data_IF_247306722635
#
_entry.id   IF_247306722635
#
_cell.length_a   1.000
_cell.length_b   1.000
_cell.length_c   1.000
_cell.angle_alpha   90.00
_cell.angle_beta   90.00
_cell.angle_gamma   90.00
#
_symmetry.space_group_name_H-M   'P 1'
#
loop_
_entity.id
_entity.type
_entity.pdbx_description
1 polymer ?
#
# COMPACT_ATOMS: atom_id res chain seq x y z
N UNK A 1 47.78 -4.09 4.13
CA UNK A 1 46.28 -3.62 3.64
C UNK A 1 45.67 -3.49 4.58
N UNK A 2 45.07 -2.57 5.60
CA UNK A 2 44.56 -2.90 6.99
C UNK A 2 42.87 -3.48 6.74
N UNK A 3 42.64 -3.40 7.82
CA UNK A 3 40.90 -4.39 8.23
C UNK A 3 40.26 -2.70 7.90
N UNK A 4 40.78 -1.67 8.04
CA UNK A 4 39.96 -0.37 7.95
C UNK A 4 39.96 -0.03 6.71
N UNK A 5 40.62 -0.15 5.83
CA UNK A 5 41.05 0.14 4.36
C UNK A 5 39.66 -0.79 3.90
N UNK A 6 39.64 -1.66 4.07
CA UNK A 6 38.23 -3.06 3.54
C UNK A 6 37.25 -2.40 4.02
N UNK A 7 37.13 -2.24 5.16
CA UNK A 7 35.91 -1.94 5.74
C UNK A 7 35.67 -0.30 5.14
N UNK A 8 36.03 0.96 4.93
CA UNK A 8 35.63 2.21 4.15
C UNK A 8 35.32 1.64 2.91
N UNK A 9 36.05 0.67 2.02
CA UNK A 9 35.93 0.45 0.72
C UNK A 9 34.43 -0.46 0.97
N UNK A 10 34.47 -1.24 1.71
CA UNK A 10 32.49 -1.95 1.77
C UNK A 10 31.70 -0.83 2.10
N UNK A 11 31.80 0.26 3.05
CA UNK A 11 30.70 1.24 3.59
C UNK A 11 30.83 2.10 1.86
N UNK A 12 31.85 2.40 1.32
CA UNK A 12 31.66 3.02 0.16
C UNK A 12 31.05 2.15 -1.27
N UNK A 13 30.89 1.21 -1.21
CA UNK A 13 30.54 0.25 -2.21
C UNK A 13 28.66 -0.10 -2.18
N UNK A 14 28.27 0.30 -0.63
CA UNK A 14 27.09 0.02 -0.77
C UNK A 14 25.48 1.61 -1.02
N UNK A 15 25.05 1.11 -2.10
CA UNK A 15 24.15 1.50 -2.79
C UNK A 15 22.88 2.31 -1.86
N UNK A 16 23.15 2.97 -0.59
CA UNK A 16 22.62 3.67 0.38
C UNK A 16 20.84 4.38 -0.14
N UNK A 17 20.67 4.80 -1.35
CA UNK A 17 19.51 5.09 -1.92
C UNK A 17 18.70 3.69 -2.43
N UNK A 18 19.02 2.80 -3.20
CA UNK A 18 18.68 1.93 -2.94
C UNK A 18 18.14 0.85 -1.91
N UNK A 19 19.35 0.79 -1.07
CA UNK A 19 18.98 0.45 0.45
C UNK A 19 18.02 0.96 1.28
N UNK A 20 17.72 2.09 1.15
CA UNK A 20 17.04 2.57 1.63
C UNK A 20 15.03 2.56 0.87
N UNK A 21 15.15 2.50 -0.56
CA UNK A 21 13.95 2.27 -0.99
C UNK A 21 13.54 0.66 -0.51
N UNK A 22 14.85 0.28 -0.85
CA UNK A 22 14.17 -1.39 -0.69
C UNK A 22 12.99 -1.19 1.09
N UNK A 23 13.93 -0.80 1.96
CA UNK A 23 13.63 -0.80 3.69
C UNK A 23 12.35 -0.07 3.49
N UNK A 24 11.90 1.19 2.87
CA UNK A 24 10.51 2.05 2.86
C UNK A 24 10.11 0.85 1.81
N UNK A 25 10.39 0.06 0.92
CA UNK A 25 9.30 -0.85 0.46
C UNK A 25 8.58 -1.87 0.65
N UNK A 26 9.53 -2.56 1.46
CA UNK A 26 8.82 -3.43 2.13
C UNK A 26 8.54 -3.27 3.37
N UNK A 27 8.34 -2.17 4.08
CA UNK A 27 7.36 -2.02 5.24
C UNK A 27 6.17 -0.84 4.62
N UNK A 28 6.73 -0.45 3.49
CA UNK A 28 4.84 0.07 2.78
C UNK A 28 4.07 -1.10 2.62
N UNK A 29 4.50 -1.83 1.54
CA UNK A 29 4.17 -3.60 1.27
C UNK A 29 3.34 -4.12 2.42
N UNK A 30 4.17 -4.12 3.66
CA UNK A 30 3.81 -4.99 4.91
C UNK A 30 3.02 -4.01 5.83
N UNK A 31 2.81 -2.90 6.10
CA UNK A 31 1.56 -2.06 6.17
C UNK A 31 1.00 -2.00 5.71
N UNK A 32 0.69 -1.82 3.94
CA UNK A 32 -0.36 -1.85 3.37
C UNK A 32 -1.23 -3.45 2.90
N UNK A 33 -0.31 -4.06 3.12
CA UNK A 33 -0.71 -6.06 2.98
C UNK A 33 -1.48 -6.04 4.28
N UNK A 34 -0.64 -6.03 5.33
CA UNK A 34 -0.89 -6.56 6.49
C UNK A 34 -2.69 -5.74 7.40
N UNK A 35 -2.58 -4.55 7.10
CA UNK A 35 -3.85 -3.62 7.89
C UNK A 35 -4.52 -3.76 7.19
N UNK A 36 -4.80 -3.67 4.97
CA UNK A 36 -5.08 -4.16 4.70
C UNK A 36 -5.92 -5.55 4.81
N UNK A 37 -5.23 -6.56 5.23
CA UNK A 37 -5.76 -7.84 5.09
C UNK A 37 -6.86 -7.86 6.50
N UNK A 38 -6.50 -7.44 7.90
CA UNK A 38 -7.38 -7.36 8.46
C UNK A 38 -8.57 -6.66 8.54
N UNK A 39 -8.00 -4.99 7.80
CA UNK A 39 -9.11 -4.12 7.79
C UNK A 39 -10.32 -4.56 7.62
N UNK A 40 -10.19 -5.56 6.20
CA UNK A 40 -11.30 -6.43 5.21
C UNK A 40 -12.25 -7.18 5.78
N UNK A 41 -11.39 -7.91 6.79
CA UNK A 41 -11.66 -9.00 7.90
C UNK A 41 -12.98 -8.36 8.98
N UNK A 42 -12.26 -7.12 9.28
CA UNK A 42 -12.96 -6.58 10.54
C UNK A 42 -14.20 -5.81 9.92
N UNK A 43 -14.03 -5.21 8.67
CA UNK A 43 -15.22 -4.71 7.64
C UNK A 43 -16.83 -5.91 7.15
N UNK A 44 -16.01 -6.82 7.39
CA UNK A 44 -17.32 -8.47 7.05
C UNK A 44 -17.90 -8.40 8.30
N UNK A 45 -17.16 -8.25 9.76
CA UNK A 45 -17.86 -8.32 10.82
C UNK A 45 -18.82 -7.08 11.01
N UNK A 46 -17.93 -5.97 10.63
CA UNK A 46 -19.02 -4.62 10.98
C UNK A 46 -20.39 -4.91 9.90
N UNK A 47 -20.71 -5.38 9.14
CA UNK A 47 -21.49 -5.16 8.01
C UNK A 47 -22.31 -6.07 8.56
N UNK A 48 -21.63 -7.40 8.75
CA UNK A 48 -22.72 -8.56 9.27
C UNK A 48 -23.26 -8.45 10.53
N UNK A 49 -22.78 -8.00 11.08
CA UNK A 49 -23.61 -7.59 12.39
C UNK A 49 -24.33 -6.05 12.55
N UNK A 50 -24.06 -4.86 12.09
CA UNK A 50 -24.85 -3.83 11.93
C UNK A 50 -25.77 -3.52 10.50
N UNK A 51 -24.90 -3.84 9.57
CA UNK A 51 -25.91 -3.38 8.16
C UNK A 51 -26.95 -4.30 7.24
N UNK A 52 -26.58 -5.84 7.83
CA UNK A 52 -27.03 -7.05 6.93
C UNK A 52 -27.64 -8.08 8.01
N UNK A 53 -29.32 -7.84 7.62
CA UNK A 53 -30.15 -9.30 8.38
C UNK A 53 -29.94 -10.24 7.69
N UNK A 54 -30.10 -10.02 6.34
CA UNK A 54 -30.03 -11.91 5.46
C UNK A 54 -28.51 -11.86 5.18
N UNK A 55 -28.70 -13.23 5.16
CA UNK A 55 -27.07 -13.99 4.35
C UNK A 55 -26.90 -13.54 3.11
N UNK A 56 -27.94 -13.84 2.39
CA UNK A 56 -28.16 -13.37 0.66
C UNK A 56 -27.62 -12.24 0.22
N UNK A 57 -27.37 -10.83 1.35
CA UNK A 57 -27.30 -9.54 1.02
C UNK A 57 -25.77 -9.44 1.23
N UNK A 58 -25.11 -10.51 2.18
CA UNK A 58 -23.67 -9.93 2.38
C UNK A 58 -22.80 -10.84 1.72
N UNK A 59 -23.24 -12.39 0.90
CA UNK A 59 -22.51 -13.20 0.49
C UNK A 59 -21.70 -12.53 -0.87
N UNK A 60 -22.31 -11.51 -1.62
CA UNK A 60 -21.65 -11.12 -2.82
C UNK A 60 -20.59 -10.06 -1.91
N UNK A 61 -20.57 -9.45 -1.08
CA UNK A 61 -19.28 -8.71 -0.37
C UNK A 61 -18.17 -9.50 0.01
N UNK A 62 -18.87 -10.96 0.81
CA UNK A 62 -17.25 -11.46 1.01
C UNK A 62 -17.35 -12.07 0.32
N UNK A 63 -17.11 -12.71 -0.96
CA UNK A 63 -16.41 -12.96 -2.11
C UNK A 63 -15.47 -12.01 -2.62
N UNK A 64 -16.09 -10.46 -2.89
CA UNK A 64 -15.20 -9.76 -2.82
C UNK A 64 -14.29 -9.69 -2.19
N UNK A 65 -14.19 -9.15 -0.73
CA UNK A 65 -13.56 -9.30 0.58
C UNK A 65 -11.91 -10.61 0.18
N UNK A 66 -12.74 -11.45 -0.18
CA UNK A 66 -11.80 -13.24 0.08
C UNK A 66 -11.17 -12.72 -1.42
N UNK A 67 -11.67 -12.15 -2.79
CA UNK A 67 -10.52 -11.75 -3.88
C UNK A 67 -9.95 -11.26 -3.01
N UNK A 68 -9.86 -9.63 -2.49
CA UNK A 68 -8.73 -8.55 -2.09
C UNK A 68 -7.64 -9.62 -1.17
N UNK A 69 -8.20 -10.07 -0.84
CA UNK A 69 -7.26 -11.13 0.51
C UNK A 69 -6.24 -12.26 -0.70
N UNK A 70 -7.07 -12.58 -1.35
CA UNK A 70 -6.05 -13.80 -1.93
C UNK A 70 -5.02 -13.10 -3.01
N UNK A 71 -5.93 -11.48 -3.70
CA UNK A 71 -4.51 -10.56 -4.60
C UNK A 71 -3.48 -9.97 -3.27
N UNK A 72 -3.93 -9.54 -2.47
CA UNK A 72 -2.91 -8.94 -0.85
C UNK A 72 -1.78 -10.16 -0.52
N UNK A 73 -2.04 -11.60 -0.58
CA UNK A 73 -1.51 -12.32 -0.64
C UNK A 73 -0.04 -12.78 -1.62
N UNK A 74 -0.41 -12.58 -2.64
CA UNK A 74 0.39 -12.36 -4.27
C UNK A 74 0.77 -11.45 -4.71
N UNK A 75 0.37 -9.89 -4.28
CA UNK A 75 1.20 -8.42 -3.68
C UNK A 75 2.54 -9.33 -3.01
N UNK A 76 2.09 -9.27 -1.60
CA UNK A 76 2.97 -9.53 -0.89
C UNK A 76 4.23 -10.35 -0.60
N UNK A 77 4.19 -11.56 -2.01
CA UNK A 77 5.08 -12.46 -2.85
C UNK A 77 5.78 -11.45 -3.20
N UNK A 78 5.41 -11.15 -4.60
CA UNK A 78 5.43 -10.91 -6.06
C UNK A 78 7.03 -9.53 -4.95
N UNK A 79 6.27 -8.33 -4.53
CA UNK A 79 7.28 -7.20 -3.82
C UNK A 79 8.49 -8.15 -2.99
N UNK A 80 8.37 -9.15 -1.92
CA UNK A 80 9.32 -9.40 -1.75
C UNK A 80 10.38 -9.49 -2.33
N UNK A 81 9.85 -10.59 -3.78
CA UNK A 81 10.80 -10.78 -4.55
C UNK A 81 11.63 -9.91 -5.42
N UNK A 82 10.96 -9.13 -5.80
CA UNK A 82 11.15 -7.77 -6.82
C UNK A 82 11.71 -6.98 -6.17
N UNK A 83 11.47 -6.31 -4.58
CA UNK A 83 12.33 -5.72 -3.82
C UNK A 83 14.24 -6.41 -3.78
N UNK A 84 14.32 -7.73 -3.41
CA UNK A 84 15.50 -8.16 -3.56
C UNK A 84 15.86 -8.24 -4.57
N UNK A 85 15.37 -8.45 -5.68
CA UNK A 85 15.95 -8.15 -7.21
C UNK A 85 16.07 -6.93 -7.44
N UNK A 86 15.58 -5.97 -6.75
CA UNK A 86 16.20 -4.79 -7.05
C UNK A 86 17.20 -4.01 -6.22
N UNK A 87 17.38 -4.42 -4.87
CA UNK A 87 18.35 -4.32 -4.24
C UNK A 87 19.54 -5.44 -4.97
N UNK A 88 19.67 -6.13 -5.43
CA UNK A 88 21.00 -6.44 -5.70
C UNK A 88 21.30 -6.32 -7.05
N UNK A 89 20.54 -5.28 -7.93
CA UNK A 89 20.80 -4.38 -9.19
C UNK A 89 21.42 -3.49 -8.83
N UNK A 90 21.21 -2.55 -7.53
CA UNK A 90 21.34 -1.60 -6.74
C UNK A 90 23.18 -1.96 -6.56
N UNK A 91 23.49 -2.89 -5.72
CA UNK A 91 24.73 -3.37 -5.62
C UNK A 91 25.64 -3.73 -6.97
N UNK A 92 24.63 -4.36 -7.98
CA UNK A 92 26.08 -4.45 -8.84
C UNK A 92 25.78 -3.38 -9.74
N UNK A 93 24.86 -2.39 -9.69
CA UNK A 93 24.94 -1.06 -10.77
C UNK A 93 25.77 0.20 -9.66
N UNK A 94 26.32 -0.11 -8.84
CA UNK A 94 27.30 1.17 -7.91
C UNK A 94 28.99 0.66 -8.83
N UNK A 95 29.13 1.89 -9.02
CA UNK A 95 30.31 2.30 -9.23
C UNK A 95 31.79 1.55 -8.69
N UNK A 96 31.46 1.40 -7.35
CA UNK A 96 32.45 0.75 -6.45
C UNK A 96 32.42 -0.39 -6.48
N UNK A 97 31.42 -1.43 -6.73
CA UNK A 97 31.20 -2.88 -6.81
C UNK A 97 31.96 -3.28 -8.36
N UNK A 98 31.85 -2.14 -9.26
CA UNK A 98 32.13 -2.47 -11.06
C UNK A 98 34.11 -2.48 -10.60
N UNK A 99 34.62 -1.88 -10.18
CA UNK A 99 36.27 -2.54 -9.35
C UNK A 99 36.91 -3.40 -9.31
N UNK A 100 35.56 -4.54 -8.37
CA UNK A 100 35.55 -5.20 -7.70
C UNK A 100 35.26 -6.77 -8.65
N UNK A 101 34.67 -6.74 -9.65
CA UNK A 101 33.93 -7.76 -9.89
C UNK A 101 34.37 -8.08 -11.89
N UNK A 102 35.10 -6.74 -12.48
CA UNK A 102 35.47 -6.87 -13.60
C UNK A 102 34.29 -6.60 -14.36
N UNK A 103 34.96 -6.22 -16.14
CA UNK A 103 34.06 -5.62 -16.94
C UNK A 103 32.95 -6.75 -17.58
N UNK A 104 32.42 -7.83 -16.79
CA UNK A 104 31.63 -8.56 -16.91
C UNK A 104 29.79 -8.22 -17.45
N UNK A 105 29.77 -6.93 -17.45
CA UNK A 105 28.45 -5.83 -18.17
C UNK A 105 28.71 -5.22 -19.17
N UNK A 106 30.09 -5.05 -19.76
CA UNK A 106 30.53 -4.56 -21.33
C UNK A 106 29.23 -5.26 -22.56
N UNK A 107 28.65 -6.31 -22.16
CA UNK A 107 27.46 -7.04 -22.97
C UNK A 107 26.68 -6.52 -22.78
N UNK A 108 26.28 -6.52 -24.05
CA UNK A 108 24.80 -5.75 -24.35
C UNK A 108 23.29 -6.53 -23.56
N UNK A 109 23.33 -7.44 -23.53
CA UNK A 109 22.86 -8.17 -22.46
C UNK A 109 22.55 -7.88 -21.07
N UNK A 110 23.27 -7.40 -20.61
CA UNK A 110 23.17 -6.57 -19.12
C UNK A 110 22.13 -5.88 -19.05
N UNK A 111 22.28 -4.69 -20.33
CA UNK A 111 21.99 -3.53 -19.99
C UNK A 111 20.86 -3.35 -20.86
N UNK A 112 20.11 -4.79 -21.83
CA UNK A 112 18.84 -4.79 -21.67
C UNK A 112 17.99 -5.05 -20.46
N UNK A 113 18.62 -6.42 -19.63
CA UNK A 113 17.97 -6.38 -18.24
C UNK A 113 18.16 -4.97 -17.56
N UNK A 114 18.92 -4.57 -17.53
CA UNK A 114 18.79 -3.43 -16.33
C UNK A 114 17.58 -2.15 -16.99
N UNK A 115 17.90 -1.87 -18.18
CA UNK A 115 16.64 -0.98 -18.78
C UNK A 115 15.22 -1.60 -18.65
N UNK A 116 15.07 -3.41 -18.83
CA UNK A 116 13.92 -3.89 -18.21
C UNK A 116 13.24 -3.44 -16.71
N UNK A 117 14.46 -3.97 -15.67
CA UNK A 117 13.69 -3.25 -14.84
C UNK A 117 13.64 -1.70 -14.41
N UNK A 118 14.17 -0.97 -15.21
CA UNK A 118 14.10 0.56 -15.08
C UNK A 118 12.07 0.53 -15.33
N UNK A 119 12.21 0.44 -16.92
CA UNK A 119 10.69 0.39 -17.21
C UNK A 119 9.78 0.12 -16.50
N UNK A 120 9.86 -1.76 -15.70
CA UNK A 120 9.43 -2.33 -15.00
C UNK A 120 8.72 -1.49 -13.50
N UNK A 121 9.89 -0.99 -13.09
CA UNK A 121 9.61 0.01 -12.12
C UNK A 121 8.91 1.07 -11.95
N UNK A 122 8.79 1.38 -12.99
CA UNK A 122 8.49 3.07 -13.81
C UNK A 122 6.71 2.53 -13.92
N UNK A 123 6.03 1.43 -14.73
CA UNK A 123 4.70 0.65 -14.61
C UNK A 123 3.86 0.60 -13.23
N UNK A 124 5.37 -0.04 -12.57
CA UNK A 124 4.95 -0.20 -11.01
C UNK A 124 4.43 1.29 -10.27
N UNK A 125 5.22 1.73 -9.99
CA UNK A 125 4.83 2.99 -9.89
C UNK A 125 3.54 3.95 -10.39
N UNK A 126 3.28 3.71 -11.72
CA UNK A 126 2.15 4.45 -12.04
C UNK A 126 0.88 3.44 -11.91
N UNK A 127 1.09 1.99 -11.73
CA UNK A 127 -0.21 0.99 -11.07
C UNK A 127 -0.22 1.53 -9.50
N UNK A 128 0.82 1.84 -8.55
CA UNK A 128 1.04 2.32 -7.78
C UNK A 128 0.42 3.58 -7.05
N UNK A 129 0.28 4.56 -7.89
CA UNK A 129 -0.55 5.69 -7.50
C UNK A 129 -1.76 5.64 -7.84
N UNK A 130 -2.50 4.42 -8.42
CA UNK A 130 -3.78 4.36 -8.76
C UNK A 130 -4.45 3.62 -7.22
N UNK A 131 -3.35 2.44 -6.66
CA UNK A 131 -3.60 1.86 -5.39
C UNK A 131 -3.53 2.91 -4.61
N UNK A 132 -2.76 3.92 -4.57
CA UNK A 132 -2.55 5.10 -3.27
C UNK A 132 -4.34 5.70 -3.34
N UNK A 133 -5.00 5.78 -4.89
CA UNK A 133 -5.96 6.44 -5.30
C UNK A 133 -7.16 6.14 -4.30
N UNK A 134 -6.94 4.87 -4.45
CA UNK A 134 -8.12 4.17 -4.73
C UNK A 134 -8.50 4.07 -2.88
N UNK A 135 -7.31 3.67 -2.54
CA UNK A 135 -6.92 2.97 -1.00
C UNK A 135 -7.95 4.29 0.00
N UNK A 136 -7.50 5.58 -0.20
CA UNK A 136 -8.43 6.88 0.17
C UNK A 136 -9.69 6.64 0.33
N UNK A 137 -10.13 5.89 -0.94
CA UNK A 137 -11.94 5.61 -0.55
C UNK A 137 -12.60 4.72 0.31
N UNK A 138 -12.09 3.90 1.38
CA UNK A 138 -12.65 3.34 2.39
C UNK A 138 -12.39 4.09 3.70
N UNK A 139 -11.33 4.53 3.67
CA UNK A 139 -10.95 5.78 4.57
C UNK A 139 -11.93 7.22 4.79
N UNK A 140 -12.04 7.84 2.86
CA UNK A 140 -13.11 8.98 3.39
C UNK A 140 -14.53 8.07 3.90
N UNK A 141 -14.92 6.85 3.66
CA UNK A 141 -15.86 6.15 3.60
C UNK A 141 -16.14 6.30 5.74
N UNK A 142 -15.34 5.85 6.06
CA UNK A 142 -15.03 5.79 7.64
C UNK A 142 -15.22 7.39 8.10
N UNK A 143 -14.57 8.30 7.53
CA UNK A 143 -14.42 9.64 7.99
C UNK A 143 -15.49 10.29 7.69
N UNK A 144 -16.34 10.55 6.67
CA UNK A 144 -17.56 10.85 6.93
C UNK A 144 -18.69 9.26 8.14
N UNK A 145 -18.54 8.67 7.97
CA UNK A 145 -19.07 7.59 9.71
C UNK A 145 -19.21 7.97 10.54
N UNK A 146 -18.16 8.68 10.69
CA UNK A 146 -17.54 9.49 12.02
C UNK A 146 -17.66 10.74 12.39
N UNK A 147 -17.83 11.12 11.23
CA UNK A 147 -18.00 12.93 11.18
C UNK A 147 -19.61 13.25 11.30
N UNK A 148 -20.22 12.11 11.04
CA UNK A 148 -21.82 11.62 11.20
C UNK A 148 -22.16 11.53 12.51
N UNK A 149 -21.35 10.27 13.18
CA UNK A 149 -21.27 10.31 14.44
C UNK A 149 -20.98 11.34 15.49
N UNK A 150 -19.87 12.26 15.06
CA UNK A 150 -19.47 13.18 16.08
C UNK A 150 -21.47 13.68 16.28
N UNK A 151 -21.29 14.51 14.92
CA UNK A 151 -22.97 15.24 14.67
C UNK A 151 -23.99 14.75 15.04
N UNK A 152 -24.00 13.78 15.72
CA UNK A 152 -24.78 13.13 16.43
C UNK A 152 -25.23 12.81 17.78
N UNK A 153 -23.59 12.99 18.35
CA UNK A 153 -23.36 13.25 19.75
C UNK A 153 -23.56 14.80 20.33
N UNK A 154 -23.57 15.49 19.47
CA UNK A 154 -23.65 16.78 19.50
C UNK A 154 -24.88 17.43 19.49
N UNK A 155 -25.86 16.62 18.83
CA UNK A 155 -27.44 17.08 18.61
C UNK A 155 -28.32 16.68 18.87
N UNK A 156 -27.97 15.61 20.51
CA UNK A 156 -28.73 14.49 21.43
C UNK A 156 -29.21 15.87 22.30
N UNK A 157 -29.40 16.95 22.55
CA UNK A 157 -29.79 17.81 22.93
C UNK A 157 -31.16 18.20 22.34
N UNK A 158 -31.62 18.08 21.05
CA UNK A 158 -32.93 17.90 20.07
C UNK A 158 -33.10 17.05 19.53
N UNK A 159 -34.48 16.50 20.06
CA UNK A 159 -34.65 14.91 20.04
C UNK A 159 -35.47 14.86 18.47
N UNK A 160 -36.01 15.87 17.54
CA UNK A 160 -36.39 16.05 16.97
C UNK A 160 -35.73 15.65 15.43
N UNK A 161 -34.40 15.27 14.87
CA UNK A 161 -33.47 15.57 13.78
C UNK A 161 -32.77 13.91 13.65
N UNK A 162 -32.43 13.69 15.25
CA UNK A 162 -31.50 12.26 15.00
C UNK A 162 -31.83 11.20 14.48
N UNK A 163 -32.87 10.30 14.21
CA UNK A 163 -33.67 9.74 12.83
C UNK A 163 -33.36 10.08 12.05
N UNK A 164 -32.73 11.41 11.34
CA UNK A 164 -32.66 11.34 9.81
C UNK A 164 -31.12 11.42 9.47
N UNK A 165 -30.27 11.74 10.41
CA UNK A 165 -28.78 11.72 10.12
C UNK A 165 -28.60 9.62 10.45
N UNK A 166 -28.24 9.61 8.89
CA UNK A 166 -28.16 8.26 8.45
C UNK A 166 -26.89 7.75 7.24
N UNK A 167 -26.11 7.20 7.48
CA UNK A 167 -25.02 6.75 6.71
C UNK A 167 -25.64 5.18 6.02
N UNK A 168 -25.68 5.51 4.73
CA UNK A 168 -26.15 4.35 3.96
C UNK A 168 -24.96 3.36 2.95
N UNK A 169 -24.36 2.84 3.34
CA UNK A 169 -23.42 1.70 3.06
C UNK A 169 -23.61 1.49 1.30
N UNK A 170 -24.90 1.38 0.85
CA UNK A 170 -24.73 0.89 -0.79
C UNK A 170 -25.23 2.19 -1.38
N UNK A 171 -24.68 3.45 -1.41
CA UNK A 171 -24.38 4.51 -1.57
C UNK A 171 -22.88 4.57 -2.48
N UNK A 172 -21.89 3.86 -1.64
CA UNK A 172 -20.90 3.21 -1.26
C UNK A 172 -20.20 2.32 -1.91
N UNK A 173 -21.45 1.39 -2.58
CA UNK A 173 -20.95 0.30 -3.40
C UNK A 173 -21.08 -1.36 -2.59
N UNK A 174 -20.82 -0.68 -0.56
CA UNK A 174 -20.56 -1.74 -0.02
C UNK A 174 -21.29 -2.89 -0.10
N UNK A 175 -22.39 -2.72 0.32
CA UNK A 175 -23.61 -3.53 -0.30
C UNK A 175 -24.56 -3.23 -1.16
N UNK A 176 -25.10 -4.12 -2.36
CA UNK A 176 -26.51 -3.98 -3.17
C UNK A 176 -27.93 -3.47 -3.00
N UNK A 177 -28.25 -2.79 -3.72
CA UNK A 177 -28.90 -2.15 -3.71
C UNK A 177 -30.65 -2.40 -2.76
N UNK A 178 -30.72 -3.84 -2.87
CA UNK A 178 -32.00 -4.47 -2.31
C UNK A 178 -31.52 -4.96 -1.06
N UNK A 179 -30.52 -4.71 -0.61
CA UNK A 179 -30.12 -5.02 1.19
C UNK A 179 -30.90 -4.25 2.15
N UNK A 180 -31.55 -4.64 3.28
CA UNK A 180 -32.05 -4.19 4.06
C UNK A 180 -31.89 -4.36 5.47
N UNK A 181 -31.56 -3.82 6.62
CA UNK A 181 -31.67 -1.90 5.93
C UNK A 181 -30.76 -1.39 4.93
N UNK A 182 -29.72 -2.08 5.08
CA UNK A 182 -28.47 -1.37 4.25
C UNK A 182 -27.98 0.50 4.63
N UNK A 183 -28.85 0.75 5.48
CA UNK A 183 -28.46 1.74 6.65
C UNK A 183 -28.60 2.17 7.96
N UNK A 184 -27.55 2.33 8.63
CA UNK A 184 -27.50 3.10 10.00
C UNK A 184 -27.70 4.44 10.34
N UNK A 185 -28.73 4.34 11.17
CA UNK A 185 -29.10 6.07 12.05
C UNK A 185 -29.37 5.96 13.05
N UNK A 186 -28.95 7.17 13.38
CA UNK A 186 -29.58 8.14 14.84
C UNK A 186 -28.22 7.11 16.01
N UNK A 187 -29.11 6.48 16.68
CA UNK A 187 -28.39 6.33 18.42
C UNK A 187 -27.85 4.87 17.85
N UNK A 188 -28.13 4.00 16.80
CA UNK A 188 -27.57 2.89 16.62
C UNK A 188 -26.47 3.19 15.80
N UNK A 189 -26.19 4.55 15.04
CA UNK A 189 -25.15 4.59 14.18
C UNK A 189 -24.51 5.55 15.33
N UNK A 190 -24.47 5.91 15.87
CA UNK A 190 -23.66 6.09 17.29
C UNK A 190 -22.97 5.37 17.87
N UNK A 191 -23.70 4.57 18.36
CA UNK A 191 -23.58 3.12 19.06
C UNK A 191 -22.27 2.53 18.00
N UNK A 192 -22.46 2.29 17.15
CA UNK A 192 -21.25 1.48 15.96
C UNK A 192 -20.04 2.27 16.38
N UNK A 193 -20.24 3.62 16.20
CA UNK A 193 -19.18 4.56 16.13
C UNK A 193 -18.01 4.52 17.61
N UNK A 194 -18.74 4.14 18.67
CA UNK A 194 -18.10 3.97 19.84
C UNK A 194 -17.73 1.91 19.75
N UNK A 195 -18.42 1.54 19.54
CA UNK A 195 -17.43 0.17 19.21
C UNK A 195 -15.82 0.14 18.69
N UNK A 196 -15.03 -0.73 19.52
CA UNK A 196 -13.80 -0.85 19.25
C UNK A 196 -13.27 -1.62 17.89
N UNK A 197 -14.32 -2.85 17.58
CA UNK A 197 -14.48 -3.06 16.03
C UNK A 197 -14.37 -2.09 14.76
N UNK A 198 -15.39 -0.85 15.16
CA UNK A 198 -15.06 0.02 14.04
C UNK A 198 -13.83 1.05 14.27
N UNK A 199 -13.78 1.56 15.33
CA UNK A 199 -12.60 2.60 15.76
C UNK A 199 -11.07 1.64 15.03
N UNK A 200 -10.93 0.09 15.23
CA UNK A 200 -9.68 -0.67 14.72
C UNK A 200 -9.50 -0.70 13.11
N UNK A 201 -11.08 -0.51 12.32
CA UNK A 201 -10.74 -0.77 11.29
C UNK A 201 -10.51 0.18 10.96
N UNK A 202 -11.02 1.71 11.05
CA UNK A 202 -10.36 2.66 10.65
C UNK A 202 -9.31 3.22 10.83
N UNK A 203 -8.40 3.14 11.71
CA UNK A 203 -7.12 2.98 11.96
C UNK A 203 -6.03 2.30 10.80
N UNK A 204 -6.41 0.89 10.76
CA UNK A 204 -6.21 -0.20 9.66
C UNK A 204 -6.32 0.26 8.26
N UNK A 205 -7.92 1.20 8.39
CA UNK A 205 -7.28 1.67 6.72
C UNK A 205 -6.30 2.60 6.30
N UNK A 206 -6.66 3.71 7.97
CA UNK A 206 -5.64 5.02 7.38
C UNK A 206 -4.00 3.96 7.22
N UNK A 207 -3.86 3.25 8.32
CA UNK A 207 -1.80 2.02 8.35
C UNK A 207 -2.24 2.08 6.75
N UNK A 208 -3.14 1.30 5.84
CA UNK A 208 -3.53 0.17 4.69
C UNK A 208 -2.82 1.91 3.86
N UNK A 209 -3.54 3.21 3.62
CA UNK A 209 -3.32 4.43 3.10
C UNK A 209 -2.09 4.83 3.04
N UNK A 210 -1.77 4.68 4.33
CA UNK A 210 -0.17 5.28 4.46
C UNK A 210 1.04 4.27 3.80
N UNK A 211 0.50 2.88 3.98
CA UNK A 211 1.22 2.29 3.28
C UNK A 211 1.40 1.69 2.02
N UNK A 212 0.76 1.62 1.11
CA UNK A 212 0.48 2.22 -0.17
C UNK A 212 1.48 3.32 -0.31
N UNK A 213 1.07 4.80 0.00
CA UNK A 213 1.91 5.70 -0.10
C UNK A 213 3.50 6.27 0.39
N UNK A 214 4.09 4.94 0.99
CA UNK A 214 5.44 4.73 1.29
C UNK A 214 5.65 4.03 0.35
N UNK A 215 5.30 2.84 -0.13
CA UNK A 215 5.26 1.75 -0.89
C UNK A 215 5.89 2.78 -2.60
N UNK A 216 4.88 3.46 -3.20
CA UNK A 216 4.56 4.66 -4.08
C UNK A 216 6.09 5.63 -3.80
N UNK A 217 6.45 5.82 -2.65
CA UNK A 217 7.23 7.13 -2.36
C UNK A 217 8.68 6.28 -2.85
N UNK A 218 9.03 4.69 -2.11
CA UNK A 218 9.51 3.51 -2.52
C UNK A 218 10.01 3.17 -4.28
N UNK A 219 8.83 2.92 -4.90
CA UNK A 219 9.03 2.72 -6.19
C UNK A 219 9.90 3.90 -6.52
N UNK A 220 9.14 5.16 -6.79
CA UNK A 220 9.73 6.61 -7.15
C UNK A 220 11.20 6.90 -6.78
N UNK A 221 11.57 6.42 -5.55
CA UNK A 221 13.55 6.75 -5.32
C UNK A 221 14.15 5.20 -5.72
N UNK A 222 13.38 4.29 -6.11
CA UNK A 222 14.30 3.23 -7.07
C UNK A 222 14.07 3.55 -8.21
N UNK A 223 13.05 4.67 -8.69
CA UNK A 223 13.26 4.94 -10.46
C UNK A 223 14.70 5.93 -10.62
N UNK A 224 14.53 7.07 -9.37
CA UNK A 224 15.33 7.78 -9.46
C UNK A 224 17.17 7.13 -9.55
N UNK A 225 16.89 6.43 -8.32
CA UNK A 225 18.62 5.53 -8.01
C UNK A 225 19.18 4.84 -9.52
N UNK A 226 17.36 3.91 -9.91
CA UNK A 226 18.31 3.02 -11.09
C UNK A 226 18.48 3.47 -12.38
N UNK A 227 17.51 4.95 -12.51
CA UNK A 227 17.95 6.03 -13.71
C UNK A 227 19.92 6.64 -13.88
N UNK A 228 19.74 6.91 -12.33
CA UNK A 228 21.04 7.64 -12.60
C UNK A 228 21.99 6.65 -12.16
N UNK A 229 22.24 5.28 -12.29
CA UNK A 229 23.49 4.53 -11.97
C UNK A 229 23.25 4.13 -13.57
N UNK A 230 22.21 3.84 -14.47
CA UNK A 230 22.01 3.37 -15.78
C UNK A 230 22.79 4.30 -16.85
N UNK A 231 22.14 5.78 -16.10
CA UNK A 231 22.98 6.89 -17.18
C UNK A 231 24.54 6.94 -16.89
N UNK A 232 24.93 7.25 -15.47
CA UNK A 232 26.90 7.29 -15.07
C UNK A 232 26.92 6.35 -15.75
N UNK A 233 26.46 4.72 -15.83
CA UNK A 233 27.16 3.68 -16.51
C UNK A 233 27.23 3.69 -18.46
N UNK A 234 26.05 4.52 -18.62
CA UNK A 234 25.96 4.87 -20.41
C UNK A 234 27.60 6.11 -20.45
N UNK A 235 27.74 6.83 -19.77
CA UNK A 235 28.04 8.12 -19.54
C UNK A 235 29.89 7.62 -19.41
N UNK A 236 30.28 6.78 -18.43
CA UNK A 236 31.48 5.62 -18.54
C UNK A 236 32.07 4.83 -19.51
N UNK A 237 30.86 3.80 -19.94
CA UNK A 237 31.05 2.94 -20.95
C UNK A 237 31.20 4.21 -22.47
N UNK A 238 31.25 4.88 -22.39
CA UNK A 238 31.73 5.88 -23.80
C UNK A 238 33.09 6.72 -23.52
N UNK A 239 33.50 6.70 -22.68
CA UNK A 239 34.95 7.18 -22.58
C UNK A 239 35.98 6.19 -22.43
N UNK A 240 35.69 4.76 -22.24
CA UNK A 240 37.08 3.65 -22.45
C UNK A 240 36.30 2.92 -23.76
#
# INVERSE_FOLDING_TARGET
MGCYDCCVRCLGGVPYCSLVATLLCFSGIALFCGCGHQALTETERLIETYFARNLQDYITLAYIIQYFQYVIYGLASFFFLYCIMLLAEGFYTTSTAKQTFGEFRSTMCGRCLSSSFIVMTYVLAVLWLLVFAFSALPVYFFYNMDATCHTIDVLTETPASINQLCVDARQYGLLPWNAVPGKACGMTLSNVCKTREYRMTYDLYIAAFAGAGITLLALLTYTVSTTYNFAVLRYLGRKG
#
